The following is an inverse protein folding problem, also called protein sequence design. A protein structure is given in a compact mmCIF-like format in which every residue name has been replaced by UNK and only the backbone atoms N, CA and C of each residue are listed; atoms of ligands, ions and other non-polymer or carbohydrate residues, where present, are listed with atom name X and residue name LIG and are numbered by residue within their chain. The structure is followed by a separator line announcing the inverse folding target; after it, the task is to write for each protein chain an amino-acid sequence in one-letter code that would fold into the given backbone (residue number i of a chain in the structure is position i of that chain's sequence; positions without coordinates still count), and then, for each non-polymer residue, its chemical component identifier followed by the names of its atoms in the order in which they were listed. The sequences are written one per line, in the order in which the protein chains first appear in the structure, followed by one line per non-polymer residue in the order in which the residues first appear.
data_IF_774184700959
#
_entry.id   IF_774184700959
#
_cell.length_a   1.000
_cell.length_b   1.000
_cell.length_c   1.000
_cell.angle_alpha   90.00
_cell.angle_beta   90.00
_cell.angle_gamma   90.00
#
_symmetry.space_group_name_H-M   'P 1'
#
loop_
_entity.id
_entity.type
_entity.pdbx_description
1 polymer ?
#
# COMPACT_ATOMS: atom_id res chain seq x y z
N UNK A 1 -22.33 16.74 19.73
CA UNK A 1 -21.13 15.65 20.08
C UNK A 1 -21.93 14.59 19.51
N UNK A 2 -21.45 14.18 18.32
CA UNK A 2 -22.41 12.85 17.65
C UNK A 2 -20.98 11.87 18.30
N UNK A 3 -21.73 10.83 19.09
CA UNK A 3 -20.76 9.78 19.51
C UNK A 3 -20.67 8.87 18.46
N UNK A 4 -19.47 8.79 18.33
CA UNK A 4 -19.05 7.31 16.55
C UNK A 4 -19.14 6.17 17.78
N UNK A 5 -20.12 5.48 17.46
CA UNK A 5 -21.52 4.12 17.94
C UNK A 5 -20.11 3.39 17.69
N UNK A 6 -19.46 3.49 16.75
CA UNK A 6 -18.40 2.11 16.29
C UNK A 6 -17.14 2.70 16.08
N UNK A 7 -16.16 1.75 16.69
CA UNK A 7 -14.27 2.25 16.03
C UNK A 7 -14.58 1.96 14.63
N UNK A 8 -14.23 2.45 13.86
CA UNK A 8 -13.71 2.44 12.25
C UNK A 8 -12.55 0.91 12.43
N UNK A 9 -13.04 -0.28 11.77
CA UNK A 9 -12.25 -1.14 11.65
C UNK A 9 -11.32 -1.06 10.49
N UNK A 10 -10.18 -0.95 10.83
CA UNK A 10 -8.64 -1.21 10.14
C UNK A 10 -8.55 -2.87 9.72
N UNK A 11 -9.41 -3.51 10.23
CA UNK A 11 -9.14 -4.94 10.18
C UNK A 11 -10.15 -5.19 8.28
N UNK A 12 -9.15 -5.27 7.63
CA UNK A 12 -9.64 -5.79 6.19
C UNK A 12 -10.17 -6.93 5.64
N UNK A 13 -9.50 -8.02 6.86
CA UNK A 13 -9.62 -9.40 7.14
C UNK A 13 -11.65 -9.78 6.95
N UNK A 14 -12.16 -8.23 7.67
CA UNK A 14 -13.20 -8.77 8.10
C UNK A 14 -14.09 -7.79 7.18
N UNK A 15 -13.78 -6.97 6.05
CA UNK A 15 -14.57 -6.15 4.90
C UNK A 15 -14.74 -7.41 3.56
N UNK A 16 -16.08 -8.44 3.47
CA UNK A 16 -16.12 -9.08 2.16
C UNK A 16 -15.70 -8.52 1.36
N UNK A 17 -15.89 -7.50 0.60
CA UNK A 17 -16.07 -7.14 -0.82
C UNK A 17 -14.63 -6.44 -0.92
N UNK A 18 -13.67 -6.44 -0.21
CA UNK A 18 -12.53 -5.75 -0.24
C UNK A 18 -11.71 -6.19 -1.02
N UNK A 19 -11.14 -7.75 -1.94
CA UNK A 19 -10.34 -8.07 -2.63
C UNK A 19 -11.66 -8.01 -4.10
N UNK A 20 -12.51 -7.48 -4.08
CA UNK A 20 -13.51 -8.05 -5.42
C UNK A 20 -13.46 -6.18 -5.63
N UNK A 21 -13.69 -5.48 -4.58
CA UNK A 21 -13.04 -3.62 -5.09
C UNK A 21 -11.79 -3.79 -5.43
N UNK A 22 -10.28 -4.15 -4.90
CA UNK A 22 -9.33 -3.80 -5.10
C UNK A 22 -8.51 -4.95 -6.36
N UNK A 23 -9.39 -5.46 -6.82
CA UNK A 23 -9.20 -6.49 -8.04
C UNK A 23 -9.55 -5.63 -9.18
N UNK A 24 -10.72 -4.31 -9.23
CA UNK A 24 -10.67 -3.11 -10.16
C UNK A 24 -10.84 -2.17 -10.38
N UNK A 25 -9.86 -1.86 -8.72
CA UNK A 25 -9.40 -0.13 -8.02
C UNK A 25 -8.68 0.24 -9.35
N UNK A 26 -8.71 1.57 -10.09
CA UNK A 26 -8.42 1.81 -10.85
C UNK A 26 -7.00 2.34 -10.36
N UNK A 27 -7.05 3.59 -9.26
CA UNK A 27 -5.95 3.51 -8.38
C UNK A 27 -5.22 2.84 -7.92
N UNK A 28 -5.07 1.17 -7.96
CA UNK A 28 -4.24 0.38 -7.57
C UNK A 28 -3.39 -0.10 -8.83
N UNK A 29 -4.55 -0.29 -9.81
CA UNK A 29 -3.90 -0.75 -11.26
C UNK A 29 -3.18 0.59 -12.09
N UNK A 30 -3.42 1.44 -12.19
CA UNK A 30 -3.31 2.16 -13.06
C UNK A 30 -2.58 3.35 -12.51
N UNK A 31 -2.37 3.82 -10.82
CA UNK A 31 -1.26 4.52 -10.38
C UNK A 31 -0.49 4.10 -9.54
N UNK A 32 -0.68 3.48 -8.70
CA UNK A 32 0.35 2.57 -7.23
C UNK A 32 1.10 1.32 -7.09
N UNK A 33 0.66 0.55 -8.27
CA UNK A 33 0.91 -0.82 -8.73
C UNK A 33 2.11 -0.46 -9.27
N UNK A 34 1.97 0.18 -10.72
CA UNK A 34 3.36 0.40 -11.99
C UNK A 34 3.74 1.69 -11.19
N UNK A 35 3.45 2.33 -9.79
CA UNK A 35 4.62 3.43 -9.78
C UNK A 35 5.59 2.89 -8.98
N UNK A 36 5.30 1.47 -8.19
CA UNK A 36 5.41 0.62 -7.37
C UNK A 36 6.99 -0.54 -8.00
N UNK A 37 6.51 -0.84 -9.03
CA UNK A 37 6.92 -1.82 -10.10
C UNK A 37 8.30 -1.17 -10.93
N UNK A 38 7.62 0.15 -11.54
CA UNK A 38 8.71 1.30 -12.25
C UNK A 38 9.97 1.31 -11.24
N UNK A 39 9.68 2.18 -10.05
CA UNK A 39 10.57 2.21 -8.70
C UNK A 39 11.72 1.19 -8.69
N UNK A 40 11.11 -0.13 -8.80
CA UNK A 40 12.15 -1.27 -8.27
C UNK A 40 13.17 -1.57 -9.83
N UNK A 41 12.79 -0.78 -10.84
CA UNK A 41 13.71 -0.72 -12.02
C UNK A 41 14.21 -2.45 -12.24
N UNK A 42 13.36 -3.10 -12.75
CA UNK A 42 12.97 -4.38 -13.00
C UNK A 42 12.84 -5.69 -11.54
N UNK A 43 12.05 -6.47 -12.45
CA UNK A 43 11.76 -7.49 -10.91
C UNK A 43 12.38 -9.15 -11.37
N UNK A 44 13.36 -8.89 -11.40
CA UNK A 44 13.88 -10.34 -11.44
C UNK A 44 14.87 -10.31 -10.59
N UNK A 45 14.60 -10.46 -8.92
CA UNK A 45 14.51 -10.04 -7.86
C UNK A 45 14.14 -10.81 -6.86
N UNK A 46 14.20 -10.89 -5.81
CA UNK A 46 13.44 -11.59 -4.68
C UNK A 46 13.41 -10.17 -3.58
N UNK A 47 11.63 -10.24 -3.13
CA UNK A 47 11.10 -9.24 -3.12
C UNK A 47 10.36 -9.40 -1.88
N UNK A 48 10.00 -8.63 -0.75
CA UNK A 48 9.64 -8.99 0.70
C UNK A 48 8.46 -7.81 0.22
N UNK A 49 7.09 -8.57 -0.09
CA UNK A 49 6.20 -7.62 0.38
C UNK A 49 5.50 -7.56 1.17
N UNK A 50 5.50 -6.42 1.79
CA UNK A 50 4.77 -6.31 3.47
C UNK A 50 3.21 -5.66 3.36
N UNK A 51 2.22 -6.32 3.91
CA UNK A 51 1.17 -6.21 3.91
C UNK A 51 0.47 -6.29 2.73
N UNK A 52 1.23 -7.95 2.33
CA UNK A 52 0.66 -8.47 1.19
C UNK A 52 -0.97 -8.58 0.66
N UNK A 53 -1.64 -8.60 1.90
CA UNK A 53 -3.71 -8.67 1.64
C UNK A 53 -3.56 -9.73 0.88
N UNK A 54 -4.89 -9.99 0.25
CA UNK A 54 -4.95 -11.35 -0.81
C UNK A 54 -4.37 -11.81 -2.11
N UNK A 55 -2.96 -11.19 -1.50
CA UNK A 55 -1.53 -11.41 -2.79
C UNK A 55 -1.82 -11.05 -4.21
N UNK A 56 -2.65 -10.49 -4.82
CA UNK A 56 -2.86 -9.23 -6.17
C UNK A 56 -1.47 -8.82 -6.19
N UNK A 57 -1.06 -8.21 -6.05
CA UNK A 57 0.38 -7.55 -6.32
C UNK A 57 1.70 -8.42 -6.46
N UNK A 58 1.66 -8.65 -5.17
CA UNK A 58 3.24 -10.35 -5.20
C UNK A 58 3.10 -11.31 -6.50
N UNK A 59 1.21 -11.39 -7.06
CA UNK A 59 1.30 -12.35 -7.92
C UNK A 59 1.45 -11.41 -9.39
N UNK A 60 1.13 -10.66 -9.63
CA UNK A 60 1.85 -9.07 -10.65
C UNK A 60 2.70 -9.36 -10.79
N UNK A 61 3.93 -8.70 -9.70
CA UNK A 61 5.32 -9.19 -9.57
C UNK A 61 5.91 -10.33 -10.01
N UNK A 62 4.87 -11.23 -9.67
CA UNK A 62 6.15 -12.94 -10.12
C UNK A 62 5.59 -12.76 -11.55
N UNK A 63 4.45 -13.06 -11.88
CA UNK A 63 4.39 -12.75 -13.73
C UNK A 63 5.68 -12.18 -14.44
N UNK A 64 6.10 -10.74 -13.54
CA UNK A 64 6.96 -10.50 -14.19
C UNK A 64 8.46 -10.65 -14.14
N UNK A 65 8.45 -12.05 -13.60
CA UNK A 65 9.71 -12.79 -12.87
C UNK A 65 10.26 -12.38 -11.26
N UNK A 66 9.73 -11.38 -10.62
CA UNK A 66 10.08 -11.81 -8.99
C UNK A 66 9.82 -13.27 -8.67
N UNK A 67 10.84 -12.89 -7.50
CA UNK A 67 10.45 -14.38 -6.47
C UNK A 67 10.02 -14.24 -5.01
N UNK A 68 8.93 -13.72 -4.86
CA UNK A 68 8.51 -12.93 -3.52
C UNK A 68 7.72 -13.86 -2.28
N UNK A 69 8.08 -13.17 -1.44
CA UNK A 69 7.38 -13.63 0.50
C UNK A 69 6.61 -12.38 0.47
N UNK A 70 5.55 -12.54 0.39
CA UNK A 70 4.47 -11.69 1.11
C UNK A 70 3.76 -12.04 2.53
N UNK A 71 3.73 -11.33 3.39
CA UNK A 71 3.30 -11.33 4.53
C UNK A 71 1.88 -10.20 5.22
N UNK A 72 1.19 -11.00 5.52
CA UNK A 72 0.24 -10.18 6.38
C UNK A 72 -0.34 -10.76 7.81
N UNK A 73 -0.77 -9.76 8.18
CA UNK A 73 -1.20 -9.78 9.71
C UNK A 73 -2.76 -11.11 9.67
N UNK A 74 -3.38 -10.52 8.92
CA UNK A 74 -4.75 -11.04 8.74
C UNK A 74 -4.70 -12.42 8.07
N UNK A 75 -5.26 -13.54 8.54
CA UNK A 75 -4.69 -14.58 8.32
C UNK A 75 -5.83 -15.22 7.26
N UNK A 76 -6.97 -15.01 7.04
CA UNK A 76 -7.80 -15.21 6.10
C UNK A 76 -7.38 -14.47 4.84
N UNK A 77 -6.29 -12.90 4.77
CA UNK A 77 -6.07 -12.86 3.54
C UNK A 77 -5.00 -13.75 3.09
N UNK A 78 -4.43 -14.25 4.09
CA UNK A 78 -3.01 -15.25 3.34
C UNK A 78 -3.73 -16.39 2.97
N UNK A 79 -4.99 -17.18 3.84
CA UNK A 79 -5.92 -17.90 2.92
C UNK A 79 -6.25 -18.05 1.68
N UNK A 80 -7.31 -16.70 1.49
CA UNK A 80 -7.30 -15.76 0.35
C UNK A 80 -5.73 -16.06 -0.85
N UNK A 81 -4.95 -15.39 -0.36
CA UNK A 81 -3.76 -15.07 -1.25
C UNK A 81 -3.37 -16.70 -1.49
N UNK A 82 -3.18 -17.47 -0.71
CA UNK A 82 -3.35 -19.16 -1.31
C UNK A 82 -3.83 -19.79 -1.72
N UNK A 83 -5.11 -19.73 -1.72
CA UNK A 83 -6.39 -20.02 -2.98
C UNK A 83 -6.21 -19.73 -4.27
N UNK A 84 -5.60 -18.55 -4.60
CA UNK A 84 -5.31 -17.32 -6.02
C UNK A 84 -4.15 -17.71 -6.38
N UNK A 85 -3.22 -18.30 -5.52
CA UNK A 85 -1.97 -18.72 -5.85
C UNK A 85 -1.96 -20.42 -6.58
N UNK A 86 -2.71 -21.49 -5.61
CA UNK A 86 -2.42 -22.54 -6.41
C UNK A 86 -2.82 -22.91 -8.06
N UNK A 87 -3.50 -22.23 -8.38
CA UNK A 87 -4.14 -22.24 -9.73
C UNK A 87 -3.02 -21.46 -10.78
N UNK A 88 -1.84 -21.06 -10.29
CA UNK A 88 -0.57 -20.31 -11.04
C UNK A 88 0.82 -20.84 -10.39
N UNK A 89 1.13 -21.47 -11.51
CA UNK A 89 2.99 -21.70 -11.05
C UNK A 89 3.39 -20.20 -10.87
N UNK A 90 3.08 -19.95 -9.86
CA UNK A 90 4.21 -18.17 -9.45
C UNK A 90 5.15 -18.54 -8.16
N UNK A 91 6.04 -17.91 -8.00
CA UNK A 91 7.09 -17.87 -7.20
C UNK A 91 6.68 -16.85 -6.01
N UNK A 92 6.25 -17.57 -5.96
CA UNK A 92 5.52 -16.25 -4.21
C UNK A 92 5.25 -17.74 -2.79
N UNK A 93 5.81 -16.77 -1.77
CA UNK A 93 5.40 -17.54 -0.81
C UNK A 93 4.40 -16.71 0.36
N UNK A 94 3.08 -16.95 1.02
CA UNK A 94 2.54 -16.57 2.09
C UNK A 94 2.78 -16.69 3.14
N UNK A 95 2.82 -15.48 4.44
CA UNK A 95 3.14 -16.06 5.82
C UNK A 95 1.74 -14.77 6.41
N UNK A 96 1.45 -15.70 7.26
CA UNK A 96 0.89 -14.67 8.25
C UNK A 96 1.80 -14.37 9.26
N UNK A 97 2.06 -12.88 9.61
CA UNK A 97 3.26 -12.35 10.25
C UNK A 97 2.31 -10.63 10.60
N UNK A 98 3.01 -10.37 11.53
CA UNK A 98 3.14 -9.15 11.68
C UNK A 98 4.56 -8.12 11.90
N UNK A 99 4.62 -6.73 11.14
CA UNK A 99 6.40 -6.69 11.29
C UNK A 99 7.76 -7.01 12.45
N UNK A 100 6.72 -7.40 13.74
CA UNK A 100 7.13 -7.78 15.04
C UNK A 100 8.01 -9.14 14.35
N UNK A 101 6.71 -9.95 14.22
CA UNK A 101 7.04 -11.71 13.94
C UNK A 101 7.18 -12.14 12.74
N UNK A 102 7.38 -11.33 11.94
CA UNK A 102 8.19 -11.92 10.33
C UNK A 102 9.70 -12.04 10.40
N UNK A 103 9.73 -13.64 10.18
CA UNK A 103 11.46 -13.93 9.74
C UNK A 103 11.61 -14.91 8.43
N UNK A 104 12.30 -14.44 7.79
CA UNK A 104 12.66 -15.27 6.43
C UNK A 104 13.91 -15.68 6.73
N UNK A 105 14.29 -16.41 5.71
CA UNK A 105 15.68 -17.19 5.56
C UNK A 105 16.12 -16.03 4.46
N UNK A 106 17.49 -15.82 3.99
CA UNK A 106 18.30 -14.66 3.32
C UNK A 106 17.44 -13.66 3.23
N UNK A 107 18.02 -12.73 2.54
CA UNK A 107 18.20 -11.15 2.38
C UNK A 107 17.08 -11.38 1.21
N UNK A 108 16.38 -10.10 0.73
CA UNK A 108 15.72 -9.45 -0.27
C UNK A 108 16.61 -7.99 -1.21
N UNK A 109 16.34 -7.90 -2.10
CA UNK A 109 16.98 -7.10 -3.13
C UNK A 109 16.26 -5.86 -2.83
N UNK A 110 14.87 -5.82 -2.67
CA UNK A 110 13.91 -5.04 -2.62
C UNK A 110 12.80 -5.44 -1.53
N UNK A 111 12.43 -4.11 -0.95
CA UNK A 111 10.96 -4.36 -0.52
C UNK A 111 10.24 -3.44 -0.52
N UNK A 112 8.43 -4.20 -0.80
CA UNK A 112 7.30 -3.36 -1.40
C UNK A 112 5.84 -3.21 -0.26
N UNK A 113 5.21 -1.96 -0.34
CA UNK A 113 4.41 -1.75 0.40
C UNK A 113 2.96 -1.10 -0.17
N UNK A 114 2.04 -1.38 -0.55
CA UNK A 114 0.82 -0.24 -1.37
C UNK A 114 -0.41 -0.19 -0.25
N UNK A 115 -0.48 0.88 0.38
CA UNK A 115 -1.02 1.42 1.47
C UNK A 115 -1.12 0.70 2.33
N UNK A 116 -0.16 0.33 3.09
CA UNK A 116 -0.10 -0.51 4.47
C UNK A 116 0.35 0.64 5.57
N UNK A 117 1.46 1.23 5.43
CA UNK A 117 2.24 2.02 6.40
C UNK A 117 0.92 3.27 7.17
N UNK A 118 0.16 3.69 6.14
CA UNK A 118 -0.60 4.49 6.95
C UNK A 118 -1.96 3.67 7.78
N UNK A 119 -2.22 3.05 8.17
CA UNK A 119 -3.06 1.73 8.95
C UNK A 119 -2.25 1.66 10.40
N UNK A 120 -1.08 1.64 10.51
CA UNK A 120 0.15 1.94 11.94
C UNK A 120 -0.90 2.31 12.83
N UNK A 121 -0.82 1.82 13.42
CA UNK A 121 -1.51 2.14 15.25
C UNK A 121 -1.00 3.47 15.64
N UNK A 122 0.17 4.03 15.42
CA UNK A 122 1.08 4.69 16.65
C UNK A 122 2.62 4.34 15.54
N UNK A 123 3.28 5.78 16.02
CA UNK A 123 4.73 6.12 15.38
C UNK A 123 5.41 4.73 15.66
N UNK A 124 5.16 3.62 16.83
CA UNK A 124 6.37 2.06 16.95
C UNK A 124 5.65 1.58 16.49
N UNK A 125 4.58 1.38 15.73
CA UNK A 125 4.08 0.35 14.85
C UNK A 125 4.42 1.16 13.60
N UNK A 126 4.52 2.14 12.82
CA UNK A 126 5.39 2.52 12.22
C UNK A 126 6.58 2.20 11.97
N UNK A 127 7.69 2.79 12.94
CA UNK A 127 9.08 2.50 13.08
C UNK A 127 9.06 0.86 12.61
N UNK A 128 7.88 0.14 13.20
CA UNK A 128 8.46 -1.33 13.09
C UNK A 128 8.27 -2.27 11.64
N UNK A 129 7.56 -1.18 11.01
CA UNK A 129 7.69 -2.10 9.24
C UNK A 129 8.67 -1.29 8.77
N UNK A 130 9.67 -0.34 9.27
CA UNK A 130 11.15 -0.18 8.79
C UNK A 130 12.24 -1.11 9.30
N UNK A 131 12.18 -1.59 10.85
CA UNK A 131 13.18 -1.81 11.22
C UNK A 131 13.20 -3.51 10.72
N UNK A 132 11.59 -3.99 10.66
CA UNK A 132 12.00 -5.15 9.75
C UNK A 132 11.76 -5.14 8.61
N UNK A 133 11.63 -4.40 7.69
CA UNK A 133 11.93 -4.03 5.89
C UNK A 133 13.58 -4.25 6.43
N UNK A 134 14.16 -3.06 6.99
CA UNK A 134 15.77 -2.78 6.85
C UNK A 134 16.31 -4.27 7.44
N UNK A 135 15.79 -5.31 8.52
CA UNK A 135 16.74 -6.18 8.62
C UNK A 135 16.55 -7.25 7.49
N UNK A 136 15.61 -7.71 6.59
CA UNK A 136 15.78 -8.19 5.33
C UNK A 136 16.15 -7.81 4.32
N UNK A 137 16.68 -6.42 4.29
CA UNK A 137 17.19 -6.28 3.37
C UNK A 137 18.64 -6.00 2.94
N UNK A 138 18.72 -6.52 1.60
CA UNK A 138 20.95 -6.69 1.38
C UNK A 138 20.85 -4.71 1.68
N UNK A 139 22.44 -4.35 1.72
CA UNK A 139 23.06 -2.91 1.60
C UNK A 139 22.64 -2.25 0.23
N UNK A 140 22.26 -1.19 -0.25
CA UNK A 140 21.54 -0.37 -0.72
C UNK A 140 20.49 -1.19 -1.52
N UNK A 141 19.09 -1.70 -0.97
CA UNK A 141 18.23 -2.38 -1.06
C UNK A 141 17.44 -1.60 -1.10
N UNK A 142 16.09 -1.30 -1.50
CA UNK A 142 14.89 -0.37 -1.67
C UNK A 142 13.66 -0.61 -0.87
N UNK A 143 13.12 0.07 0.16
CA UNK A 143 11.72 -0.24 0.98
C UNK A 143 10.43 0.42 -0.06
N UNK A 144 10.33 0.13 -1.24
CA UNK A 144 9.48 0.74 -2.45
C UNK A 144 7.74 1.02 -1.79
N UNK A 145 7.25 2.35 -0.42
CA UNK A 145 6.22 2.11 -0.25
C UNK A 145 4.60 3.33 -0.82
N UNK A 146 3.60 3.42 -1.81
CA UNK A 146 2.65 4.00 -1.59
C UNK A 146 2.03 4.12 -0.27
N UNK A 147 2.13 5.58 -0.10
CA UNK A 147 1.48 6.36 1.42
C UNK A 147 0.40 7.03 1.19
N UNK A 148 -0.85 7.07 2.10
CA UNK A 148 -1.41 7.99 1.70
C UNK A 148 -0.77 9.68 1.77
N UNK A 149 -0.95 10.44 1.17
CA UNK A 149 0.38 11.99 0.97
C UNK A 149 -0.07 12.42 1.97
N UNK A 150 1.11 12.95 2.76
CA UNK A 150 1.45 13.43 3.33
C UNK A 150 1.24 15.34 3.67
N UNK A 151 1.19 15.40 2.41
CA UNK A 151 0.53 16.73 1.99
C UNK A 151 -0.68 17.06 1.51
N UNK A 152 -1.51 16.14 1.64
CA UNK A 152 -2.93 16.07 1.03
C UNK A 152 -3.42 16.91 1.83
N UNK A 153 -4.66 17.86 0.96
CA UNK A 153 -5.27 19.09 1.79
C UNK A 153 -6.77 19.15 0.86
N UNK A 154 -6.74 18.15 -0.07
CA UNK A 154 -7.95 18.05 -0.77
C UNK A 154 -8.99 17.71 -0.19
N UNK A 155 -9.43 17.66 1.16
CA UNK A 155 -11.18 17.48 1.77
C UNK A 155 -11.99 17.46 1.17
N UNK A 156 -13.34 16.37 1.51
CA UNK A 156 -14.48 16.58 1.05
C UNK A 156 -14.77 16.97 -0.27
N UNK A 157 -13.98 16.32 -1.08
CA UNK A 157 -13.90 16.41 -2.79
C UNK A 157 -13.82 15.20 -3.44
N UNK A 158 -15.01 14.90 -4.08
CA UNK A 158 -14.58 13.83 -5.48
C UNK A 158 -13.48 13.15 -6.07
N UNK A 159 -12.59 12.60 -5.74
CA UNK A 159 -11.49 12.39 -6.78
C UNK A 159 -11.44 11.02 -7.29
N UNK A 160 -12.82 10.61 -8.32
CA UNK A 160 -12.91 9.81 -9.05
C UNK A 160 -14.11 8.64 -8.54
N UNK A 161 -13.14 7.96 -7.58
CA UNK A 161 -13.31 6.96 -6.93
C UNK A 161 -13.47 6.57 -5.46
N UNK A 162 -12.75 8.02 -4.88
CA UNK A 162 -12.56 8.26 -3.94
C UNK A 162 -13.06 9.47 -3.31
N UNK A 163 -12.94 9.54 -2.15
CA UNK A 163 -13.34 11.09 -1.16
C UNK A 163 -12.85 10.77 0.29
N UNK A 164 -11.85 11.55 0.58
CA UNK A 164 -11.26 11.75 1.68
C UNK A 164 -11.71 12.87 2.89
N UNK A 165 -12.42 12.27 4.19
CA UNK A 165 -13.09 12.94 5.07
C UNK A 165 -11.46 13.49 6.37
N UNK A 166 -11.54 15.01 6.69
CA UNK A 166 -10.54 14.34 7.73
C UNK A 166 -11.56 14.30 9.13
N UNK A 167 -10.68 13.76 9.93
CA UNK A 167 -10.98 13.14 11.20
C UNK A 167 -10.45 14.02 12.47
N UNK A 168 -11.07 14.09 13.38
CA UNK A 168 -10.06 14.14 14.60
C UNK A 168 -8.08 14.21 14.46
N UNK A 169 -7.32 14.69 14.88
CA UNK A 169 -6.07 14.57 14.94
C UNK A 169 -5.50 14.37 13.63
N UNK A 170 -4.45 13.79 13.52
CA UNK A 170 -4.20 13.03 12.21
C UNK A 170 -5.16 11.74 11.65
N UNK A 171 -6.30 11.43 11.68
CA UNK A 171 -6.87 10.36 11.49
C UNK A 171 -7.82 11.23 9.84
N UNK A 172 -7.68 10.35 9.07
CA UNK A 172 -8.77 10.62 8.12
C UNK A 172 -9.10 9.18 7.42
N UNK A 173 -10.68 9.58 6.72
CA UNK A 173 -11.63 8.47 6.61
C UNK A 173 -11.56 8.48 5.10
N UNK A 174 -10.82 7.18 4.00
CA UNK A 174 -11.13 7.18 2.89
C UNK A 174 -11.97 6.65 2.40
N UNK A 175 -13.42 7.34 1.74
CA UNK A 175 -14.20 6.56 1.19
C UNK A 175 -14.21 6.05 0.11
N UNK A 176 -14.47 4.69 -0.26
CA UNK A 176 -13.99 4.04 -1.88
C UNK A 176 -15.36 4.04 -2.33
N UNK A 177 -15.63 4.64 -3.51
CA UNK A 177 -16.69 4.91 -4.15
C UNK A 177 -16.98 4.05 -5.51
N UNK A 178 -18.05 3.82 -5.60
CA UNK A 178 -18.66 2.85 -6.97
C UNK A 178 -18.45 3.97 -8.07
N UNK A 179 -17.71 3.44 -8.96
CA UNK A 179 -17.22 3.95 -10.33
C UNK A 179 -18.65 5.09 -10.79
N UNK A 180 -19.82 3.63 -11.05
CA UNK A 180 -21.09 4.08 -11.46
C UNK A 180 -22.17 4.49 -10.84
N UNK A 181 -22.44 4.42 -9.43
CA UNK A 181 -23.15 5.09 -8.86
C UNK A 181 -22.65 5.74 -8.00
N UNK A 182 -21.86 6.16 -7.58
CA UNK A 182 -21.00 7.13 -5.98
C UNK A 182 -21.44 6.58 -5.03
N UNK A 183 -21.62 4.72 -4.78
CA UNK A 183 -22.21 4.66 -3.97
C UNK A 183 -20.93 4.07 -2.70
N UNK A 184 -20.83 4.63 -1.61
CA UNK A 184 -19.53 3.90 -0.74
C UNK A 184 -19.58 2.88 -0.52
N UNK A 185 -19.11 1.84 -1.03
CA UNK A 185 -18.16 0.43 -1.01
C UNK A 185 -18.03 0.16 0.16
N UNK A 186 -16.50 1.15 0.66
CA UNK A 186 -15.75 0.77 1.90
C UNK A 186 -15.54 2.27 2.39
N UNK A 187 -15.38 2.61 3.51
CA UNK A 187 -14.62 3.46 4.10
C UNK A 187 -13.63 3.49 5.49
N UNK A 188 -12.35 2.80 5.08
CA UNK A 188 -11.43 2.53 6.38
C UNK A 188 -10.82 3.99 6.55
N UNK A 189 -10.12 4.13 8.18
CA UNK A 189 -9.84 4.81 8.34
C UNK A 189 -8.40 4.59 8.29
N UNK A 190 -7.55 5.56 8.15
CA UNK A 190 -6.28 5.57 8.66
C UNK A 190 -5.76 6.89 9.02
N UNK A 191 -4.02 6.99 9.48
CA UNK A 191 -3.58 7.65 9.48
C UNK A 191 -2.70 8.75 8.45
N UNK A 192 -3.02 10.27 8.90
CA UNK A 192 -2.46 11.46 7.56
C UNK A 192 -0.67 10.97 8.47
N UNK A 193 -0.34 10.22 8.45
CA UNK A 193 1.35 10.80 8.99
C UNK A 193 2.07 11.85 8.34
N UNK A 194 2.76 12.83 9.02
CA UNK A 194 3.70 13.67 8.43
C UNK A 194 4.98 13.17 7.80
N UNK A 195 5.04 13.83 7.02
CA UNK A 195 6.66 13.71 6.05
C UNK A 195 7.89 13.40 7.46
N UNK A 196 7.83 13.95 8.36
CA UNK A 196 8.87 14.07 9.62
C UNK A 196 8.60 13.03 10.24
N UNK A 197 7.37 12.13 10.23
CA UNK A 197 6.66 11.48 10.64
C UNK A 197 7.93 9.54 10.24
N UNK A 198 7.12 9.86 8.94
CA UNK A 198 8.03 8.78 8.09
C UNK A 198 9.38 8.64 7.98
N UNK A 199 9.91 9.69 7.89
CA UNK A 199 11.40 9.99 7.73
C UNK A 199 12.53 10.06 9.10
N UNK A 200 11.57 10.11 10.06
CA UNK A 200 11.89 10.25 11.49
C UNK A 200 11.74 8.20 11.45
N UNK A 201 11.11 7.67 11.27
CA UNK A 201 10.61 6.31 11.51
C UNK A 201 11.38 5.58 10.93
N UNK A 202 12.30 5.89 9.42
CA UNK A 202 13.20 5.37 8.73
C UNK A 202 14.68 5.29 8.87
N UNK A 203 15.03 6.97 9.63
CA UNK A 203 16.08 6.70 9.68
C UNK A 203 16.99 6.30 10.99
N UNK A 204 15.59 6.06 12.04
CA UNK A 204 16.10 5.36 13.20
C UNK A 204 16.21 3.83 12.93
N UNK A 205 16.13 3.50 11.91
CA UNK A 205 16.54 2.21 11.38
C UNK A 205 17.74 1.98 10.24
N UNK A 206 18.21 3.18 10.13
CA UNK A 206 19.28 3.39 9.41
C UNK A 206 18.81 3.70 7.62
N UNK A 207 17.75 4.27 7.38
CA UNK A 207 17.02 4.35 5.58
C UNK A 207 16.90 6.10 5.86
N UNK A 208 17.34 6.33 4.46
CA UNK A 208 17.08 7.85 3.84
C UNK A 208 16.00 7.38 3.14
N UNK A 209 14.99 8.51 3.54
CA UNK A 209 14.21 8.62 2.47
C UNK A 209 14.09 9.63 1.11
N UNK A 210 13.09 9.20 0.01
CA UNK A 210 12.93 10.10 -1.04
C UNK A 210 11.15 10.00 -1.18
N UNK A 211 11.01 11.07 -1.66
CA UNK A 211 9.30 11.11 -2.33
C UNK A 211 9.31 11.91 -3.61
N UNK A 212 8.56 10.98 -4.35
CA UNK A 212 7.98 11.21 -5.56
C UNK A 212 6.35 11.55 -5.75
N UNK A 213 6.14 12.00 -6.38
CA UNK A 213 4.52 11.83 -7.04
C UNK A 213 3.99 11.03 -8.09
N UNK A 214 2.63 10.57 -7.76
CA UNK A 214 2.10 9.54 -8.22
C UNK A 214 1.85 10.20 -9.70
N UNK A 215 1.79 9.26 -10.36
CA UNK A 215 0.60 9.60 -11.85
C UNK A 215 0.61 8.44 -12.91
N UNK A 216 -0.77 8.03 -13.08
CA UNK A 216 -1.39 7.59 -13.76
C UNK A 216 -0.35 7.24 -15.14
N UNK A 217 -0.15 5.54 -15.15
CA UNK A 217 0.61 5.30 -16.27
C UNK A 217 0.35 5.21 -17.61
N UNK A 218 0.30 5.60 -18.57
CA UNK A 218 0.08 5.41 -20.02
C UNK A 218 -0.33 4.78 -20.67
N UNK A 219 -0.73 3.26 -20.07
CA UNK A 219 -1.45 2.58 -20.17
C UNK A 219 -3.05 2.97 -19.61
N UNK A 220 -2.89 3.27 -18.51
CA UNK A 220 -4.08 3.66 -17.97
C UNK A 220 -4.83 4.92 -17.75
N UNK A 221 -4.25 5.70 -18.64
CA UNK A 221 -4.44 7.29 -19.41
C UNK A 221 -4.81 6.47 -20.78
N UNK A 222 -4.55 5.48 -21.48
CA UNK A 222 -5.09 5.40 -22.68
C UNK A 222 -6.35 4.49 -22.54
N UNK A 223 -6.62 4.14 -21.50
CA UNK A 223 -8.22 3.65 -20.90
C UNK A 223 -9.01 4.16 -20.30
N UNK A 224 -8.75 5.18 -19.81
CA UNK A 224 -9.70 5.99 -19.13
C UNK A 224 -9.60 7.24 -19.32
N UNK A 225 -8.72 8.05 -20.00
CA UNK A 225 -8.58 9.40 -20.57
C UNK A 225 -7.87 10.06 -19.16
N UNK A 226 -7.32 11.39 -19.99
CA UNK A 226 -6.20 12.16 -19.27
C UNK A 226 -7.79 12.94 -18.34
N UNK A 227 -8.71 13.29 -18.78
CA UNK A 227 -9.98 13.97 -17.54
C UNK A 227 -10.01 13.38 -16.61
N UNK A 228 -10.35 11.63 -16.85
CA UNK A 228 -10.40 10.80 -15.31
C UNK A 228 -9.52 11.16 -14.57
N UNK A 229 -8.09 10.92 -14.61
CA UNK A 229 -6.86 11.15 -13.92
C UNK A 229 -7.08 12.44 -13.61
N UNK A 230 -7.28 13.30 -14.01
CA UNK A 230 -6.63 14.88 -13.65
C UNK A 230 -7.20 15.06 -12.35
N UNK A 231 -8.56 14.80 -11.51
CA UNK A 231 -8.44 15.19 -10.30
C UNK A 231 -7.34 14.72 -9.03
N UNK A 232 -7.05 13.29 -9.18
CA UNK A 232 -5.78 12.66 -8.67
C UNK A 232 -4.65 13.56 -9.47
N UNK A 233 -4.11 13.45 -10.13
CA UNK A 233 -2.80 14.13 -10.73
C UNK A 233 -2.82 15.53 -9.78
N UNK A 234 -4.10 16.73 -9.86
CA UNK A 234 -3.83 17.58 -9.34
C UNK A 234 -3.92 17.87 -7.64
N UNK A 235 -4.51 16.95 -7.39
CA UNK A 235 -4.77 16.71 -5.34
C UNK A 235 -3.88 15.79 -4.87
N UNK A 236 -3.08 14.80 -5.80
CA UNK A 236 -2.03 13.76 -5.05
C UNK A 236 -2.36 13.47 -3.85
N UNK A 237 -3.40 12.30 -3.95
CA UNK A 237 -3.71 11.79 -2.82
C UNK A 237 -3.14 10.77 -1.95
N UNK A 238 -2.25 10.29 -3.12
CA UNK A 238 -1.11 9.31 -2.89
C UNK A 238 0.31 10.00 -3.12
N UNK A 239 1.64 9.20 -2.45
CA UNK A 239 2.96 9.50 -2.34
C UNK A 239 3.72 8.39 -2.59
N UNK A 240 4.50 8.27 -3.33
CA UNK A 240 5.66 6.98 -3.37
C UNK A 240 6.71 7.37 -2.38
N UNK A 241 7.17 6.27 -1.11
CA UNK A 241 7.92 6.56 -0.86
C UNK A 241 8.82 5.94 -0.71
N UNK A 242 10.37 5.70 -1.27
CA UNK A 242 11.59 5.40 -1.55
C UNK A 242 12.50 5.52 -0.62
N UNK A 243 12.23 4.18 0.74
CA UNK A 243 13.50 4.12 1.63
C UNK A 243 14.61 3.21 1.57
N UNK A 244 15.45 4.11 1.51
CA UNK A 244 16.43 2.89 1.00
C UNK A 244 17.90 2.52 1.99
N UNK A 245 18.53 1.63 2.10
CA UNK A 245 19.34 1.22 3.58
C UNK A 245 21.25 1.81 2.52
N UNK A 246 21.72 2.54 3.73
CA UNK A 246 22.76 2.35 3.60
C UNK A 246 23.78 1.46 3.41
#
# INVERSE_FOLDING_TARGET
MLELKEKPTTDFGKIPQYASYIARDPFRHGLQFPAVMNELGGLKKRILDVGTGDGLFPRLMAREGAVVVGYDKAAEKIAEAKAHHDAQDLQVKYVVATPQTFAADGMFDAATSVMVLPYASDFDELRSFFRNTRRHLVVGGKFVSTVFNPFFSAFERDLIVRRVKKLDGNLVQMEFLNEGSGAVEMNPILHQYSKEEYESAAAQEGMNCEWKKLFAGPEAVSQKGEKFWRPCHETQPYALLVAQTQ
#
